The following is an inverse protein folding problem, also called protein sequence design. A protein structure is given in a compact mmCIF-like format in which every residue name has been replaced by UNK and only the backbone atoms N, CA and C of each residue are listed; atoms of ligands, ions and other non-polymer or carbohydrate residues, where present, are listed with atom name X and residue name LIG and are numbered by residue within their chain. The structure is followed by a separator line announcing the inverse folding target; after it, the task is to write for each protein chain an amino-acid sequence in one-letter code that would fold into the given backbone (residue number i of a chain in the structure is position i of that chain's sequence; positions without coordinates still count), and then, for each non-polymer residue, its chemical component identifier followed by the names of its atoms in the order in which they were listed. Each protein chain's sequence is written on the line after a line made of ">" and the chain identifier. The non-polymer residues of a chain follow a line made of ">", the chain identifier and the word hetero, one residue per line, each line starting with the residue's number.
data_IF_394619408384
#
_entry.id   IF_394619408384
#
_cell.length_a   1.000
_cell.length_b   1.000
_cell.length_c   1.000
_cell.angle_alpha   90.00
_cell.angle_beta   90.00
_cell.angle_gamma   90.00
#
_symmetry.space_group_name_H-M   'P 1'
#
loop_
_entity.id
_entity.type
_entity.pdbx_description
1 polymer ?
#
# COMPACT_ATOMS: atom_id res chain seq x y z
N UNK A 1 -21.75 -6.41 -5.61
CA UNK A 1 -20.51 -6.40 -4.84
C UNK A 1 -19.76 -7.60 -5.69
N UNK A 2 -18.27 -6.98 -6.17
CA UNK A 2 -17.88 -8.77 -6.87
C UNK A 2 -16.84 -9.22 -5.69
N UNK A 3 -16.69 -10.62 -5.89
CA UNK A 3 -15.77 -11.83 -5.34
C UNK A 3 -14.84 -12.11 -5.70
N UNK A 4 -13.52 -11.79 -5.30
CA UNK A 4 -11.94 -12.23 -5.75
C UNK A 4 -12.09 -13.47 -5.39
N UNK A 5 -11.49 -14.49 -5.47
CA UNK A 5 -10.78 -15.80 -5.10
C UNK A 5 -9.28 -16.04 -5.65
N UNK A 6 -8.35 -16.14 -4.17
CA UNK A 6 -7.26 -16.67 -4.99
C UNK A 6 -7.36 -17.88 -4.01
N UNK A 7 -6.42 -18.41 -4.78
CA UNK A 7 -5.84 -19.72 -3.74
C UNK A 7 -4.23 -19.85 -3.36
N UNK A 8 -4.09 -20.76 -2.95
CA UNK A 8 -2.32 -21.15 -2.47
C UNK A 8 -1.79 -21.96 -3.86
N UNK A 9 -2.56 -22.57 -5.22
CA UNK A 9 -1.80 -23.65 -6.33
C UNK A 9 -1.01 -22.85 -6.63
N UNK A 10 -0.73 -21.14 -6.51
CA UNK A 10 0.85 -21.09 -6.94
C UNK A 10 1.58 -20.07 -5.80
N UNK A 11 2.74 -20.14 -5.52
CA UNK A 11 3.30 -19.06 -4.34
C UNK A 11 2.68 -17.22 -4.62
N UNK A 12 2.91 -17.31 -5.84
CA UNK A 12 2.15 -15.85 -5.68
C UNK A 12 0.63 -15.19 -6.06
N UNK A 13 0.14 -16.26 -5.53
CA UNK A 13 -1.35 -15.90 -5.55
C UNK A 13 -1.64 -16.07 -3.80
N UNK A 14 -1.03 -16.47 -3.20
CA UNK A 14 -0.74 -16.75 -1.97
C UNK A 14 -0.46 -15.63 -1.57
N UNK A 15 0.66 -15.47 -1.95
CA UNK A 15 1.26 -13.86 -1.74
C UNK A 15 0.52 -12.61 -2.08
N UNK A 16 -0.02 -12.94 -2.82
CA UNK A 16 -1.13 -11.75 -3.20
C UNK A 16 -2.13 -11.70 -2.12
N UNK A 17 -2.73 -13.12 -1.63
CA UNK A 17 -3.74 -12.91 -0.47
C UNK A 17 -3.10 -11.79 1.17
N UNK A 18 -1.62 -12.40 1.17
CA UNK A 18 -0.89 -11.64 2.12
C UNK A 18 -0.80 -10.30 2.04
N UNK A 19 -0.42 -9.47 0.51
CA UNK A 19 -0.41 -8.23 0.35
C UNK A 19 -0.87 -7.44 0.24
N UNK A 20 -2.17 -8.10 0.20
CA UNK A 20 -3.84 -7.26 0.23
C UNK A 20 -4.28 -7.23 1.64
N UNK A 21 -4.01 -8.51 2.79
CA UNK A 21 -4.13 -8.56 4.14
C UNK A 21 -3.30 -6.90 4.44
N UNK A 22 -1.85 -7.33 4.01
CA UNK A 22 -0.76 -5.91 4.41
C UNK A 22 -1.26 -4.57 4.38
N UNK A 23 -1.97 -4.25 3.40
CA UNK A 23 -2.10 -2.54 2.83
C UNK A 23 -2.82 -2.22 3.65
N UNK A 24 -2.26 -0.43 3.47
CA UNK A 24 -2.76 0.26 4.85
C UNK A 24 -4.40 0.04 3.76
N UNK A 25 -5.51 1.15 4.23
CA UNK A 25 -6.76 1.55 3.93
C UNK A 25 -6.39 2.21 2.51
N UNK A 26 -7.31 1.89 1.52
CA UNK A 26 -6.75 3.25 0.10
C UNK A 26 -5.50 2.21 -0.72
N UNK A 27 -4.44 1.86 -0.19
CA UNK A 27 -3.67 0.78 -1.04
C UNK A 27 -3.81 -0.14 -1.73
N UNK A 28 -3.22 -0.31 -3.12
CA UNK A 28 -3.56 -1.03 -4.13
C UNK A 28 -3.11 -1.84 -4.48
N UNK A 29 -3.83 -3.00 -4.87
CA UNK A 29 -3.41 -4.36 -5.31
C UNK A 29 -4.18 -4.38 -6.83
N UNK A 30 -2.84 -5.12 -7.26
CA UNK A 30 -3.47 -6.17 -8.60
C UNK A 30 -4.07 -7.24 -8.69
N UNK A 31 -5.23 -8.05 -8.93
CA UNK A 31 -5.55 -9.39 -9.69
C UNK A 31 -5.52 -9.64 -10.77
N UNK A 32 -5.24 -10.85 -11.17
CA UNK A 32 -5.20 -11.34 -12.58
C UNK A 32 -5.75 -12.55 -12.71
N UNK A 33 -6.64 -12.41 -14.08
CA UNK A 33 -7.48 -13.75 -14.16
C UNK A 33 -7.31 -14.01 -15.34
N UNK A 34 -7.17 -15.38 -15.97
CA UNK A 34 -7.93 -15.67 -17.39
C UNK A 34 -9.13 -15.37 -17.49
N UNK A 35 -9.59 -15.24 -18.99
CA UNK A 35 -11.18 -15.22 -19.12
C UNK A 35 -12.16 -16.13 -18.92
N UNK A 36 -11.73 -17.39 -18.78
CA UNK A 36 -12.53 -18.79 -18.40
C UNK A 36 -12.57 -18.37 -16.77
N UNK A 37 -12.46 -17.91 -16.03
CA UNK A 37 -12.08 -17.87 -14.83
C UNK A 37 -13.02 -16.83 -14.09
N UNK A 38 -13.50 -16.29 -15.10
CA UNK A 38 -14.74 -14.99 -14.99
C UNK A 38 -16.21 -15.28 -14.83
N UNK A 39 -17.24 -15.24 -14.25
CA UNK A 39 -18.49 -15.11 -14.57
C UNK A 39 -18.79 -14.14 -15.98
N UNK A 40 -19.30 -14.54 -16.52
CA UNK A 40 -19.94 -13.89 -17.36
C UNK A 40 -20.48 -12.28 -17.54
N UNK A 41 -21.10 -12.33 -16.32
CA UNK A 41 -21.71 -10.97 -15.94
C UNK A 41 -20.41 -10.14 -15.62
N UNK A 42 -19.41 -10.13 -14.83
CA UNK A 42 -17.66 -9.64 -14.72
C UNK A 42 -17.83 -9.05 -15.70
N UNK A 43 -17.06 -10.35 -16.32
CA UNK A 43 -16.73 -10.14 -18.31
C UNK A 43 -17.22 -9.49 -18.90
N UNK A 44 -18.66 -9.47 -19.28
CA UNK A 44 -19.20 -8.40 -19.65
C UNK A 44 -18.88 -6.69 -19.68
N UNK A 45 -18.56 -6.70 -18.18
CA UNK A 45 -18.85 -5.10 -17.64
C UNK A 45 -17.35 -4.54 -17.69
N UNK A 46 -16.00 -5.45 -17.85
CA UNK A 46 -15.07 -5.04 -17.82
C UNK A 46 -14.57 -4.37 -18.91
N UNK A 47 -14.77 -4.51 -20.25
CA UNK A 47 -14.94 -3.47 -20.92
C UNK A 47 -15.67 -1.66 -21.39
N UNK A 48 -16.52 -2.08 -20.50
CA UNK A 48 -17.21 -0.83 -20.29
C UNK A 48 -16.83 0.25 -19.21
N UNK A 49 -15.95 -0.34 -18.42
CA UNK A 49 -15.47 0.46 -17.14
C UNK A 49 -16.33 0.74 -16.04
N UNK A 50 -17.53 -0.36 -16.35
CA UNK A 50 -19.00 -0.55 -15.23
C UNK A 50 -18.67 -1.00 -14.10
N UNK A 51 -17.29 -1.26 -13.85
CA UNK A 51 -16.76 -2.18 -11.82
C UNK A 51 -16.04 -0.96 -11.39
N UNK A 52 -15.88 0.10 -12.02
CA UNK A 52 -14.70 0.90 -11.16
C UNK A 52 -15.53 1.36 -10.04
N UNK A 53 -15.08 1.77 -8.83
CA UNK A 53 -15.47 2.04 -8.04
C UNK A 53 -16.62 1.40 -7.30
N UNK A 54 -17.07 0.05 -7.87
CA UNK A 54 -18.29 -0.50 -7.14
C UNK A 54 -17.02 -1.70 -5.30
N UNK A 55 -17.49 -2.05 -4.95
CA UNK A 55 -16.91 -3.02 -3.87
C UNK A 55 -16.60 -4.28 -4.13
N UNK A 56 -15.81 -5.17 -3.52
CA UNK A 56 -14.95 -6.18 -3.78
C UNK A 56 -14.96 -6.99 -2.54
N UNK A 57 -14.84 -8.21 -2.94
CA UNK A 57 -14.77 -9.29 -1.78
C UNK A 57 -13.78 -9.94 -2.18
N UNK A 58 -12.19 -9.47 -1.48
CA UNK A 58 -11.24 -10.69 -1.97
C UNK A 58 -11.09 -11.66 -0.91
N UNK A 59 -11.28 -13.13 -0.94
CA UNK A 59 -11.31 -13.85 -0.35
C UNK A 59 -9.61 -15.19 -0.56
N UNK A 60 -9.51 -15.80 0.56
CA UNK A 60 -8.95 -16.84 0.05
C UNK A 60 -9.61 -17.95 -0.09
N UNK A 61 -9.26 -19.45 -0.94
CA UNK A 61 -9.67 -20.70 -1.40
C UNK A 61 -8.40 -21.22 -0.71
N UNK A 62 -8.94 -22.48 -0.63
CA UNK A 62 -8.62 -23.43 0.71
C UNK A 62 -8.20 -24.69 -0.97
N UNK A 63 -6.66 -25.12 -1.15
CA UNK A 63 -6.39 -25.60 -2.13
C UNK A 63 -6.39 -27.57 -2.37
N UNK A 64 -6.03 -28.50 -3.08
CA UNK A 64 -6.21 -29.79 -3.04
C UNK A 64 -5.59 -30.02 -1.97
N UNK A 65 -5.84 -30.83 -0.74
CA UNK A 65 -5.86 -31.30 0.36
C UNK A 65 -6.54 -30.77 1.71
N UNK A 66 -7.13 -30.04 1.79
CA UNK A 66 -7.86 -29.57 2.24
C UNK A 66 -9.47 -30.06 2.71
N UNK A 67 -10.24 -30.04 3.29
CA UNK A 67 -11.44 -31.02 3.09
C UNK A 67 -12.33 -30.02 2.52
N UNK A 68 -13.51 -31.18 2.47
CA UNK A 68 -14.19 -30.32 1.19
C UNK A 68 -15.90 -30.19 1.57
N UNK A 69 -16.51 -29.21 1.37
CA UNK A 69 -16.23 -28.01 0.64
C UNK A 69 -15.29 -27.09 1.25
N UNK A 70 -14.14 -27.06 0.09
CA UNK A 70 -12.96 -25.55 0.71
C UNK A 70 -13.43 -24.70 0.79
N UNK A 71 -12.75 -24.58 2.03
CA UNK A 71 -12.78 -23.82 2.83
C UNK A 71 -12.91 -22.39 2.21
N UNK A 72 -13.78 -21.01 2.88
CA UNK A 72 -13.56 -19.57 1.78
C UNK A 72 -13.33 -18.97 3.14
N UNK A 73 -12.39 -18.32 3.10
CA UNK A 73 -11.80 -16.87 3.96
C UNK A 73 -11.78 -15.83 3.48
N UNK A 74 -12.87 -15.01 3.97
CA UNK A 74 -12.69 -13.91 3.62
C UNK A 74 -11.31 -12.89 4.29
N UNK A 75 -10.62 -12.25 3.64
CA UNK A 75 -9.22 -11.24 3.22
C UNK A 75 -9.66 -10.07 3.88
N UNK A 76 -10.36 -9.50 2.91
CA UNK A 76 -10.89 -8.03 2.81
C UNK A 76 -11.93 -7.66 1.73
N UNK A 77 -11.84 -6.60 2.34
CA UNK A 77 -13.20 -5.21 1.51
C UNK A 77 -12.22 -4.88 1.00
N UNK A 78 -12.59 -4.51 -0.90
CA UNK A 78 -11.63 -3.69 -1.46
C UNK A 78 -12.97 -2.86 -2.19
N UNK A 79 -12.13 -1.87 -2.97
CA UNK A 79 -13.40 -1.04 -4.37
C UNK A 79 -12.31 -1.84 -5.44
N UNK A 80 -13.17 -1.79 -6.29
CA UNK A 80 -12.57 -1.49 -7.70
C UNK A 80 -12.12 -0.51 -8.06
N UNK A 81 -11.23 0.02 -8.28
CA UNK A 81 -10.30 1.48 -8.79
C UNK A 81 -10.53 1.15 -10.29
N UNK A 82 -9.35 0.33 -10.50
CA UNK A 82 -9.83 0.12 -12.80
C UNK A 82 -9.77 -1.26 -12.45
N UNK A 83 -10.42 -2.04 -13.82
CA UNK A 83 -10.86 -3.36 -14.65
C UNK A 83 -10.28 -2.94 -16.14
N UNK A 84 -9.42 -3.81 -16.74
CA UNK A 84 -9.21 -3.84 -17.77
C UNK A 84 -9.52 -5.13 -18.63
N UNK A 85 -9.41 -5.84 -20.09
CA UNK A 85 -9.23 -6.91 -20.38
C UNK A 85 -8.23 -6.61 -21.73
N UNK A 86 -6.76 -7.34 -21.05
CA UNK A 86 -5.41 -7.57 -22.41
C UNK A 86 -4.76 -9.17 -22.84
N UNK A 87 -5.68 -8.93 -23.56
CA UNK A 87 -5.84 -10.47 -24.82
C UNK A 87 -6.63 -11.18 -23.78
N UNK A 88 -6.14 -12.22 -23.53
CA UNK A 88 -7.30 -13.09 -22.71
C UNK A 88 -6.94 -13.04 -21.01
N UNK A 89 -6.54 -11.87 -20.60
CA UNK A 89 -6.20 -11.82 -19.08
C UNK A 89 -7.05 -10.59 -19.08
N UNK A 90 -7.63 -10.98 -17.36
CA UNK A 90 -8.22 -9.56 -17.33
C UNK A 90 -7.47 -9.35 -16.06
N UNK A 91 -7.43 -7.67 -15.67
CA UNK A 91 -6.37 -7.32 -14.99
C UNK A 91 -7.45 -6.19 -13.88
N UNK A 92 -7.37 -6.47 -12.44
CA UNK A 92 -8.61 -5.41 -11.39
C UNK A 92 -7.35 -4.87 -10.48
N UNK A 93 -7.57 -3.54 -10.73
CA UNK A 93 -6.66 -3.03 -9.47
C UNK A 93 -7.49 -2.42 -8.26
N UNK A 94 -7.18 -3.01 -7.07
CA UNK A 94 -8.38 -3.28 -5.90
C UNK A 94 -7.91 -2.11 -4.79
N UNK A 95 -7.99 -1.29 -4.14
CA UNK A 95 -7.94 -0.46 -3.39
C UNK A 95 -8.75 -1.10 -2.26
N UNK A 96 -7.49 -1.58 -1.44
CA UNK A 96 -7.67 -2.15 0.06
C UNK A 96 -8.89 -1.69 0.94
N UNK A 97 -9.72 -2.19 1.45
CA UNK A 97 -10.54 -0.68 2.18
C UNK A 97 -10.65 -1.55 3.68
N UNK A 98 -11.91 -2.52 4.34
CA UNK A 98 -11.56 -2.70 5.70
C UNK A 98 -11.42 -4.27 5.78
N UNK A 99 -11.23 -4.68 6.99
CA UNK A 99 -11.26 -6.02 7.03
C UNK A 99 -12.79 -7.15 7.28
N UNK A 100 -12.41 -7.82 7.16
CA UNK A 100 -14.09 -8.44 7.34
C UNK A 100 -14.06 -9.24 8.86
N UNK A 101 -15.13 -8.81 9.39
CA UNK A 101 -16.03 -8.99 10.62
C UNK A 101 -16.40 -10.79 10.45
N UNK A 102 -16.19 -11.89 11.14
CA UNK A 102 -17.15 -12.57 11.39
C UNK A 102 -17.84 -13.78 10.22
N UNK A 103 -17.45 -13.44 9.05
CA UNK A 103 -18.30 -14.04 8.36
C UNK A 103 -17.60 -15.25 7.70
N UNK A 104 -18.63 -16.75 8.40
CA UNK A 104 -18.31 -17.79 8.15
C UNK A 104 -18.23 -18.35 6.67
N UNK A 105 -17.71 -19.29 6.23
CA UNK A 105 -17.77 -19.70 5.39
C UNK A 105 -18.73 -20.48 4.80
N UNK A 106 -19.90 -20.66 5.53
CA UNK A 106 -21.03 -21.10 5.62
C UNK A 106 -21.93 -19.89 5.02
N UNK A 107 -21.83 -18.71 5.92
CA UNK A 107 -23.02 -17.40 5.27
C UNK A 107 -22.00 -16.73 4.31
N UNK A 108 -20.94 -16.80 3.65
CA UNK A 108 -20.73 -16.55 2.36
C UNK A 108 -21.02 -17.64 1.16
N UNK A 109 -21.37 -19.24 1.56
CA UNK A 109 -21.96 -19.68 0.97
C UNK A 109 -23.19 -19.86 0.29
N UNK A 110 -23.79 -19.56 1.73
CA UNK A 110 -24.97 -18.75 1.50
C UNK A 110 -25.60 -18.17 1.14
N UNK A 111 -24.86 -16.57 0.96
CA UNK A 111 -24.94 -15.46 0.29
C UNK A 111 -24.56 -15.53 -1.18
N UNK A 112 -24.17 -16.52 -1.64
CA UNK A 112 -23.69 -16.70 -3.02
C UNK A 112 -24.69 -17.10 -4.18
N UNK A 113 -25.04 -16.03 -4.86
CA UNK A 113 -25.56 -16.45 -5.81
C UNK A 113 -26.20 -17.56 -6.43
N UNK A 114 -27.39 -18.42 -6.13
CA UNK A 114 -27.33 -19.88 -6.70
C UNK A 114 -26.60 -20.36 -7.65
N UNK A 115 -26.33 -19.57 -9.20
CA UNK A 115 -25.72 -19.83 -10.13
C UNK A 115 -24.81 -20.01 -10.26
N UNK A 116 -24.00 -19.10 -9.09
CA UNK A 116 -22.15 -19.18 -8.85
C UNK A 116 -22.06 -19.90 -7.89
N UNK A 117 -22.78 -20.81 -7.28
CA UNK A 117 -22.37 -21.80 -5.98
C UNK A 117 -21.90 -22.80 -6.76
N UNK A 118 -22.70 -23.04 -8.10
CA UNK A 118 -22.71 -24.74 -8.40
C UNK A 118 -21.05 -24.66 -8.84
N UNK A 119 -20.65 -23.35 -9.69
CA UNK A 119 -18.83 -22.96 -9.83
C UNK A 119 -18.24 -22.91 -9.46
N UNK A 120 -18.44 -22.89 -7.82
CA UNK A 120 -17.56 -21.99 -6.63
C UNK A 120 -16.10 -23.38 -6.58
N UNK A 121 -15.06 -23.14 -6.70
CA UNK A 121 -13.93 -24.12 -6.84
C UNK A 121 -14.60 -25.45 -5.95
N UNK A 122 -14.28 -26.56 -5.88
CA UNK A 122 -14.91 -27.79 -5.14
C UNK A 122 -13.82 -28.79 -5.76
N UNK A 123 -13.78 -30.19 -4.67
CA UNK A 123 -13.22 -31.55 -5.36
C UNK A 123 -13.17 -31.53 -6.52
N UNK A 124 -14.66 -31.55 -7.26
CA UNK A 124 -15.30 -32.12 -8.06
C UNK A 124 -14.62 -32.00 -9.39
N UNK A 125 -13.55 -30.47 -8.95
CA UNK A 125 -13.23 -30.32 -10.54
C UNK A 125 -14.30 -29.73 -11.36
N UNK A 126 -15.48 -28.97 -11.10
CA UNK A 126 -16.52 -28.44 -11.86
C UNK A 126 -15.65 -28.26 -13.00
N UNK A 127 -16.36 -28.61 -14.55
CA UNK A 127 -15.74 -28.17 -15.93
C UNK A 127 -15.29 -26.97 -16.14
N UNK A 128 -16.28 -25.70 -15.40
CA UNK A 128 -15.90 -24.22 -15.52
C UNK A 128 -16.21 -24.28 -13.96
N UNK A 129 -14.86 -23.79 -13.28
CA UNK A 129 -15.34 -23.21 -11.93
C UNK A 129 -14.54 -21.85 -12.28
N UNK A 130 -15.04 -20.60 -11.30
CA UNK A 130 -15.25 -19.19 -10.60
C UNK A 130 -14.43 -18.85 -10.48
N UNK A 131 -13.97 -17.95 -10.01
CA UNK A 131 -13.02 -16.73 -8.81
C UNK A 131 -13.19 -15.98 -9.15
N UNK A 132 -13.65 -15.51 -10.54
CA UNK A 132 -14.04 -13.63 -9.95
C UNK A 132 -15.32 -13.82 -10.67
N UNK A 133 -16.58 -13.30 -9.44
CA UNK A 133 -17.80 -13.45 -9.83
C UNK A 133 -18.89 -12.65 -9.47
N UNK A 134 -20.11 -12.19 -9.39
CA UNK A 134 -21.02 -11.13 -8.63
C UNK A 134 -21.37 -12.07 -7.58
N UNK A 135 -21.88 -10.97 -5.96
CA UNK A 135 -22.52 -11.16 -5.36
C UNK A 135 -23.45 -10.33 -5.41
N UNK A 136 -24.57 -10.90 -4.86
CA UNK A 136 -25.98 -10.05 -4.86
C UNK A 136 -26.29 -9.98 -3.44
N UNK A 137 -25.49 -9.79 -2.67
CA UNK A 137 -25.60 -9.33 -0.98
C UNK A 137 -24.38 -8.10 -0.71
N UNK A 138 -25.10 -7.58 0.16
CA UNK A 138 -23.95 -6.10 0.42
C UNK A 138 -23.50 -7.03 2.03
N UNK A 139 -21.88 -6.82 2.00
CA UNK A 139 -21.19 -6.72 3.43
C UNK A 139 -21.16 -5.90 3.67
N UNK A 140 -21.90 -5.61 5.10
CA UNK A 140 -21.37 -4.54 5.53
C UNK A 140 -20.10 -4.49 6.19
N UNK A 141 -19.28 -3.49 5.86
CA UNK A 141 -17.59 -2.90 6.02
C UNK A 141 -17.81 -2.69 7.66
N UNK A 142 -16.73 -3.76 8.29
CA UNK A 142 -16.29 -2.95 9.32
C UNK A 142 -16.19 -1.20 9.47
N UNK A 143 -17.12 -0.43 10.18
CA UNK A 143 -16.65 1.12 9.96
C UNK A 143 -15.12 1.32 10.71
N UNK A 144 -14.51 0.52 10.97
CA UNK A 144 -13.09 0.68 11.98
C UNK A 144 -12.18 -0.46 11.52
N UNK A 145 -11.23 0.02 10.89
CA UNK A 145 -9.70 -1.41 10.79
C UNK A 145 -9.28 -1.03 12.37
N UNK A 146 -9.85 -2.68 12.69
CA UNK A 146 -9.47 -2.98 13.80
C UNK A 146 -8.43 -3.81 13.32
N UNK A 147 -7.22 -4.33 14.36
CA UNK A 147 -6.26 -5.25 14.28
C UNK A 147 -6.38 -6.26 14.45
N UNK A 148 -7.21 -6.27 15.61
CA UNK A 148 -8.47 -7.93 15.83
C UNK A 148 -9.21 -8.70 14.68
N UNK A 149 -9.33 -7.92 13.74
CA UNK A 149 -9.78 -8.56 12.45
C UNK A 149 -8.55 -9.05 11.87
N UNK A 150 -7.83 -8.27 11.42
CA UNK A 150 -6.80 -8.59 10.63
C UNK A 150 -5.92 -10.23 11.36
N UNK A 151 -6.05 -9.94 12.61
CA UNK A 151 -5.55 -10.73 13.52
C UNK A 151 -6.34 -12.53 13.70
N UNK A 152 -7.42 -12.22 13.52
CA UNK A 152 -8.51 -13.56 13.32
C UNK A 152 -8.70 -13.95 11.53
N UNK A 153 -8.29 -13.14 10.92
CA UNK A 153 -8.04 -13.73 9.43
C UNK A 153 -6.36 -14.32 9.18
N UNK A 154 -5.64 -14.02 9.83
CA UNK A 154 -4.20 -13.98 10.06
C UNK A 154 -4.09 -15.57 10.87
N UNK A 155 -4.74 -15.37 11.31
CA UNK A 155 -5.27 -17.23 12.53
C UNK A 155 -6.21 -17.85 11.75
N UNK A 156 -6.62 -17.72 10.79
CA UNK A 156 -7.77 -18.92 9.95
C UNK A 156 -6.51 -18.98 8.97
N UNK A 157 -5.99 -17.93 8.36
CA UNK A 157 -5.18 -18.16 6.87
C UNK A 157 -4.06 -19.09 7.40
N UNK A 158 -3.36 -19.08 8.19
CA UNK A 158 -2.21 -19.91 9.45
C UNK A 158 -2.71 -21.51 9.59
N UNK A 159 -4.09 -21.68 9.53
CA UNK A 159 -4.22 -23.03 9.27
C UNK A 159 -3.81 -24.21 7.93
N UNK A 160 -3.65 -23.35 6.92
CA UNK A 160 -3.42 -23.69 5.94
C UNK A 160 -1.94 -23.71 5.54
N UNK A 161 -1.44 -25.02 4.94
CA UNK A 161 0.24 -25.26 5.01
C UNK A 161 1.18 -23.96 4.08
N UNK A 162 0.42 -23.41 2.72
CA UNK A 162 0.95 -22.29 2.84
C UNK A 162 1.22 -20.98 3.58
N UNK A 163 0.68 -21.02 4.67
CA UNK A 163 0.97 -19.63 5.72
C UNK A 163 1.37 -20.42 6.41
N UNK A 164 1.53 -21.71 6.87
CA UNK A 164 2.00 -21.85 8.23
C UNK A 164 3.16 -22.43 7.86
N UNK A 165 4.14 -21.77 7.71
CA UNK A 165 5.66 -22.08 7.32
C UNK A 165 6.46 -20.87 8.50
N UNK A 166 8.15 -22.05 8.32
CA UNK A 166 8.67 -21.28 9.37
C UNK A 166 9.26 -19.73 9.15
N UNK A 167 8.90 -19.60 7.67
CA UNK A 167 9.33 -18.36 6.99
C UNK A 167 8.39 -17.21 6.81
N UNK A 168 6.53 -17.63 7.21
CA UNK A 168 5.81 -16.87 7.20
C UNK A 168 5.27 -16.17 8.22
N UNK A 169 5.04 -14.85 8.13
CA UNK A 169 4.76 -14.01 8.99
C UNK A 169 4.02 -13.04 8.57
N UNK A 170 2.58 -12.39 9.24
CA UNK A 170 1.59 -11.84 8.72
C UNK A 170 1.99 -10.15 8.94
N UNK A 171 1.71 -9.11 7.89
CA UNK A 171 2.11 -7.77 8.84
C UNK A 171 1.28 -6.43 8.04
N UNK A 172 0.89 -5.43 9.05
CA UNK A 172 0.10 -4.84 8.30
C UNK A 172 0.34 -3.27 8.95
N UNK A 173 0.24 -2.44 7.67
CA UNK A 173 0.68 -0.99 8.27
C UNK A 173 -0.25 -0.21 9.17
N UNK A 174 0.16 0.30 10.31
CA UNK A 174 -0.77 0.49 11.20
C UNK A 174 -0.79 1.99 10.98
N UNK A 175 0.22 2.74 11.14
CA UNK A 175 0.25 4.30 10.58
C UNK A 175 1.47 4.81 10.08
N UNK A 176 1.36 6.14 9.56
CA UNK A 176 2.46 6.78 8.63
C UNK A 176 2.36 8.38 9.52
N UNK A 177 3.00 8.48 10.71
CA UNK A 177 2.87 9.23 11.32
C UNK A 177 3.67 10.94 11.19
N UNK A 178 3.80 12.21 11.51
CA UNK A 178 4.69 13.29 11.73
C UNK A 178 5.74 13.03 12.92
N UNK A 179 6.94 12.72 13.22
CA UNK A 179 7.86 12.87 13.69
C UNK A 179 7.39 14.25 14.24
N UNK A 180 7.32 15.02 15.40
CA UNK A 180 7.52 16.62 15.49
C UNK A 180 8.76 16.58 16.97
N UNK A 181 9.70 17.61 16.79
CA UNK A 181 10.53 17.46 17.42
C UNK A 181 10.31 17.95 19.34
N UNK A 182 8.68 17.98 19.15
CA UNK A 182 8.43 17.86 21.17
C UNK A 182 7.94 16.60 21.30
N UNK A 183 7.64 15.57 20.57
CA UNK A 183 6.95 14.45 20.93
C UNK A 183 7.75 13.58 21.72
N UNK A 184 9.09 13.71 22.48
CA UNK A 184 9.07 13.39 23.54
C UNK A 184 8.51 13.48 25.01
N UNK A 185 7.39 14.07 25.02
CA UNK A 185 6.35 14.40 26.15
C UNK A 185 5.35 13.54 26.04
N UNK A 186 5.24 12.70 24.72
CA UNK A 186 3.79 11.75 25.44
C UNK A 186 2.36 12.56 24.43
N UNK A 187 2.33 13.40 23.60
CA UNK A 187 1.74 13.57 22.48
C UNK A 187 2.01 12.97 21.34
N UNK A 188 1.15 11.75 21.26
CA UNK A 188 0.99 11.07 20.13
C UNK A 188 0.89 12.13 18.61
N UNK A 189 1.20 11.58 17.53
CA UNK A 189 1.53 12.40 16.53
C UNK A 189 0.28 12.10 15.59
N UNK A 190 -0.71 12.76 14.76
CA UNK A 190 -1.97 12.48 14.37
C UNK A 190 -1.37 11.68 12.87
N UNK A 191 -1.94 10.23 12.82
CA UNK A 191 -1.54 9.75 11.86
C UNK A 191 -2.18 10.86 10.77
N UNK A 192 -1.05 10.32 9.02
CA UNK A 192 -1.63 10.95 7.64
C UNK A 192 -3.06 10.28 7.27
N UNK A 193 -3.75 11.18 6.97
CA UNK A 193 -4.73 10.53 6.51
C UNK A 193 -4.00 9.50 4.32
N UNK A 194 -4.78 8.64 4.46
CA UNK A 194 -4.36 7.77 2.98
C UNK A 194 -5.55 8.35 2.13
N UNK A 195 -5.55 9.05 0.93
CA UNK A 195 -6.15 10.02 0.00
C UNK A 195 -5.97 9.42 -1.55
N UNK A 196 -6.77 8.19 -1.93
CA UNK A 196 -6.82 8.27 -2.95
C UNK A 196 -5.91 6.79 -3.16
N UNK A 197 -5.29 6.02 -1.75
CA UNK A 197 -4.06 5.08 -1.88
C UNK A 197 -3.14 5.65 -2.31
N UNK A 198 -2.86 7.00 -1.62
CA UNK A 198 -1.73 7.37 -1.31
C UNK A 198 -1.80 8.47 0.03
N UNK A 199 -0.33 8.30 0.98
CA UNK A 199 -0.41 9.03 1.96
C UNK A 199 0.25 10.67 1.44
N UNK A 200 -0.39 11.34 1.92
CA UNK A 200 -0.33 12.73 1.53
C UNK A 200 0.88 13.37 2.97
N UNK A 201 2.10 13.30 2.47
CA UNK A 201 3.38 14.30 3.19
C UNK A 201 3.53 15.18 2.98
N UNK A 202 4.24 15.67 3.66
CA UNK A 202 5.33 17.28 3.59
C UNK A 202 6.44 16.74 3.55
N UNK A 203 7.29 17.57 2.44
CA UNK A 203 8.90 17.61 2.21
C UNK A 203 9.71 18.33 3.26
N UNK A 204 10.87 17.45 3.44
CA UNK A 204 11.69 18.45 4.70
C UNK A 204 11.03 17.78 6.00
N UNK A 205 10.26 16.68 6.25
CA UNK A 205 9.70 16.86 7.43
C UNK A 205 10.33 15.55 8.04
N UNK A 206 10.26 14.44 8.60
CA UNK A 206 10.18 13.36 9.40
C UNK A 206 8.95 12.89 9.42
N UNK A 207 8.87 11.51 9.58
CA UNK A 207 8.19 10.35 9.24
C UNK A 207 8.60 9.45 10.02
N UNK A 208 7.34 8.60 10.96
CA UNK A 208 7.57 7.30 10.83
C UNK A 208 6.50 6.50 10.57
N UNK A 209 6.77 5.16 9.95
CA UNK A 209 6.18 4.36 9.93
C UNK A 209 5.90 3.12 10.51
N UNK A 210 5.06 2.70 11.34
CA UNK A 210 4.74 2.09 11.97
C UNK A 210 4.18 0.13 11.46
N UNK A 211 4.53 -0.52 11.82
CA UNK A 211 4.20 -1.75 11.35
C UNK A 211 4.04 -3.00 11.97
N UNK A 212 2.84 -3.10 12.30
CA UNK A 212 2.66 -4.29 13.05
C UNK A 212 2.81 -5.86 12.57
N UNK A 213 3.22 -6.47 13.40
CA UNK A 213 4.28 -7.75 12.14
C UNK A 213 3.40 -9.01 13.42
N UNK A 214 2.63 -9.51 12.76
CA UNK A 214 2.29 -11.44 12.99
C UNK A 214 3.11 -12.57 12.76
N UNK A 215 3.63 -13.17 13.87
CA UNK A 215 4.31 -14.80 13.47
C UNK A 215 3.77 -15.67 14.06
N UNK A 216 2.92 -16.56 13.30
CA UNK A 216 2.22 -17.54 14.40
C UNK A 216 2.50 -18.78 13.86
N UNK A 217 3.73 -19.15 13.01
CA UNK A 217 4.28 -20.52 13.00
C UNK A 217 5.03 -20.65 14.23
N UNK A 218 4.57 -21.72 15.03
CA UNK A 218 5.15 -22.48 16.05
C UNK A 218 6.08 -23.49 15.69
N UNK A 219 7.40 -23.74 16.31
CA UNK A 219 8.50 -24.14 16.24
C UNK A 219 7.55 -25.91 16.66
N UNK A 220 7.35 -27.52 16.25
CA UNK A 220 7.37 -28.23 17.00
C UNK A 220 8.56 -28.78 18.02
N UNK A 221 8.11 -29.39 19.12
CA UNK A 221 9.11 -28.86 19.87
C UNK A 221 9.55 -30.75 19.69
N UNK A 222 10.96 -30.66 18.87
CA UNK A 222 12.02 -31.80 19.33
C UNK A 222 11.65 -32.88 19.74
N UNK A 223 12.22 -34.30 19.08
CA UNK A 223 12.04 -35.48 20.28
C UNK A 223 12.87 -35.14 21.89
N UNK A 224 14.15 -34.00 21.68
CA UNK A 224 14.05 -34.23 23.09
C UNK A 224 13.83 -32.95 23.79
N UNK A 225 12.90 -32.55 23.51
CA UNK A 225 12.22 -31.57 24.12
C UNK A 225 12.65 -30.05 23.99
N UNK A 226 13.34 -29.97 23.11
CA UNK A 226 13.77 -28.51 22.56
C UNK A 226 13.01 -27.87 21.75
N UNK A 227 12.75 -26.61 21.68
CA UNK A 227 12.10 -26.09 20.50
C UNK A 227 13.71 -25.81 19.50
N UNK A 228 13.72 -25.96 18.60
CA UNK A 228 14.56 -25.09 17.69
C UNK A 228 14.56 -23.70 17.33
N UNK A 229 15.93 -23.07 17.42
CA UNK A 229 16.06 -21.67 17.09
C UNK A 229 15.33 -21.39 15.61
N UNK A 230 14.22 -20.42 15.62
CA UNK A 230 13.45 -20.36 14.91
C UNK A 230 14.61 -18.98 13.95
N UNK A 231 14.82 -19.61 12.40
CA UNK A 231 14.61 -18.52 11.19
C UNK A 231 15.17 -17.44 11.32
N UNK A 232 15.68 -16.54 11.15
CA UNK A 232 15.58 -15.31 11.64
C UNK A 232 14.88 -14.68 10.01
N UNK A 233 13.55 -14.00 10.80
CA UNK A 233 12.51 -13.50 9.60
C UNK A 233 12.74 -11.78 9.52
N UNK A 234 12.96 -11.16 8.89
CA UNK A 234 12.92 -9.64 9.11
C UNK A 234 12.14 -8.94 8.15
N UNK A 235 11.28 -7.72 8.88
CA UNK A 235 10.75 -6.67 7.62
C UNK A 235 11.64 -5.97 7.33
N UNK A 236 11.62 -5.58 5.76
CA UNK A 236 12.97 -4.58 4.82
C UNK A 236 11.73 -4.08 4.27
N UNK A 237 12.34 -1.84 4.98
CA UNK A 237 11.73 -1.11 4.41
C UNK A 237 12.84 -0.62 3.23
N UNK A 238 12.18 -0.26 2.27
CA UNK A 238 13.31 0.31 1.03
C UNK A 238 12.50 1.48 0.46
N UNK A 239 13.19 2.45 -0.04
CA UNK A 239 12.57 3.22 -0.34
C UNK A 239 12.27 2.81 -2.36
N UNK A 240 11.72 3.45 -3.13
CA UNK A 240 11.40 3.47 -4.41
C UNK A 240 12.27 4.19 -5.83
N UNK A 241 12.81 5.36 -4.27
CA UNK A 241 13.67 6.18 -5.25
C UNK A 241 14.58 6.64 -4.00
N UNK A 242 15.41 7.42 -4.37
CA UNK A 242 16.69 8.42 -3.58
C UNK A 242 15.85 9.45 -3.17
N UNK A 243 14.72 9.99 -3.27
CA UNK A 243 14.30 10.87 -2.66
C UNK A 243 13.66 10.66 -1.35
N UNK A 244 13.75 9.64 -0.81
CA UNK A 244 13.24 8.76 0.59
C UNK A 244 14.55 8.41 1.03
N UNK A 245 15.02 9.40 2.64
CA UNK A 245 15.89 8.90 3.26
C UNK A 245 15.51 8.18 4.72
N UNK A 246 15.80 6.72 4.56
CA UNK A 246 15.71 6.30 5.93
C UNK A 246 16.78 6.85 6.74
N UNK A 247 16.45 7.35 8.32
CA UNK A 247 16.99 7.45 9.46
C UNK A 247 17.02 6.50 10.80
N UNK A 248 16.25 5.45 10.11
CA UNK A 248 16.59 4.16 10.94
C UNK A 248 17.38 2.77 10.75
N UNK A 249 17.48 1.79 11.40
CA UNK A 249 17.59 0.84 10.23
C UNK A 249 16.37 0.49 9.07
N UNK A 250 17.03 0.04 8.05
CA UNK A 250 15.84 -0.47 7.14
C UNK A 250 15.44 -2.31 6.73
N UNK A 251 16.10 -3.09 7.55
CA UNK A 251 15.97 -4.00 7.83
C UNK A 251 15.62 -3.91 9.86
N UNK A 252 14.61 -4.72 10.29
CA UNK A 252 14.24 -4.94 11.62
C UNK A 252 13.61 -6.57 11.89
N UNK A 253 14.45 -7.51 12.64
CA UNK A 253 14.25 -8.70 12.93
C UNK A 253 12.90 -9.24 14.01
N UNK A 254 11.73 -9.53 13.34
CA UNK A 254 10.59 -9.75 14.08
C UNK A 254 11.14 -11.17 14.67
N UNK A 255 11.37 -10.66 16.07
CA UNK A 255 11.58 -11.63 17.29
C UNK A 255 10.81 -12.10 17.91
N UNK A 256 9.44 -11.66 18.20
CA UNK A 256 8.20 -11.74 18.94
C UNK A 256 7.10 -12.41 18.23
N UNK A 257 6.28 -13.02 18.67
CA UNK A 257 4.86 -13.67 18.09
C UNK A 257 4.34 -12.38 17.75
N UNK A 258 3.94 -11.16 18.37
CA UNK A 258 3.64 -10.03 18.05
C UNK A 258 4.15 -9.01 18.80
N UNK A 259 5.01 -8.38 17.18
CA UNK A 259 5.58 -7.33 16.86
C UNK A 259 5.54 -5.82 16.61
N UNK A 260 6.23 -4.83 16.75
CA UNK A 260 6.09 -3.55 16.34
C UNK A 260 6.85 -2.49 15.64
N UNK A 261 7.52 -2.87 14.45
CA UNK A 261 8.16 -2.00 13.92
C UNK A 261 8.11 -0.94 12.73
N UNK A 262 9.57 0.51 13.62
CA UNK A 262 9.78 1.54 13.07
C UNK A 262 9.93 1.84 12.42
N UNK A 263 9.63 2.28 11.35
CA UNK A 263 10.48 2.71 10.07
C UNK A 263 10.55 4.26 10.01
N UNK A 264 12.35 5.18 10.51
CA UNK A 264 11.62 6.54 10.58
C UNK A 264 12.40 6.82 9.34
N UNK A 265 11.94 8.35 8.54
CA UNK A 265 12.14 8.27 6.99
C UNK A 265 11.85 9.52 6.84
N UNK A 266 12.35 10.35 6.11
CA UNK A 266 12.55 12.24 5.54
C UNK A 266 12.22 11.93 4.20
N UNK A 267 11.67 13.05 3.41
CA UNK A 267 11.69 13.22 2.11
C UNK A 267 12.54 13.97 1.89
N UNK A 268 13.49 14.55 0.91
CA UNK A 268 14.30 16.01 0.15
C UNK A 268 13.39 16.98 0.49
N UNK A 269 13.81 18.15 1.37
CA UNK A 269 13.41 19.23 1.67
C UNK A 269 12.91 20.05 0.36
N UNK A 270 13.72 19.79 -0.77
CA UNK A 270 13.68 21.17 -1.91
C UNK A 270 12.27 20.80 -3.31
N UNK A 271 11.78 19.62 -3.03
CA UNK A 271 10.76 18.98 -3.81
C UNK A 271 9.31 19.72 -3.69
N UNK A 272 8.71 20.29 -5.05
CA UNK A 272 7.30 21.10 -4.87
C UNK A 272 6.36 20.14 -4.65
N UNK A 273 6.22 19.12 -5.14
CA UNK A 273 5.08 17.93 -5.55
C UNK A 273 6.08 16.94 -6.37
N UNK A 274 6.30 15.83 -5.50
CA UNK A 274 6.67 14.57 -5.90
C UNK A 274 5.67 13.14 -5.13
N UNK A 275 5.47 12.01 -6.18
CA UNK A 275 4.98 11.09 -5.83
C UNK A 275 6.45 9.66 -5.83
N UNK A 276 6.39 9.32 -4.41
CA UNK A 276 7.41 8.29 -4.43
C UNK A 276 6.71 7.07 -3.26
N UNK A 277 7.77 6.08 -2.53
CA UNK A 277 6.98 5.38 -1.78
C UNK A 277 7.76 4.58 -0.93
N UNK A 278 7.11 3.68 -0.25
CA UNK A 278 8.14 2.56 0.13
C UNK A 278 7.46 1.36 0.01
N UNK A 279 8.72 0.56 -0.48
CA UNK A 279 8.34 -1.06 -0.46
C UNK A 279 8.66 -1.48 0.75
N UNK A 280 7.69 -2.56 1.18
CA UNK A 280 8.17 -3.26 2.47
C UNK A 280 8.01 -4.84 2.45
N UNK A 281 8.69 -5.76 2.70
CA UNK A 281 8.61 -7.35 2.34
C UNK A 281 9.57 -7.64 3.48
N UNK A 282 9.05 -9.05 3.62
CA UNK A 282 9.83 -9.95 4.36
C UNK A 282 11.23 -10.75 3.61
N UNK A 283 12.17 -10.58 4.45
CA UNK A 283 13.39 -11.61 4.25
C UNK A 283 13.51 -12.28 5.34
N UNK A 284 14.19 -13.90 5.20
CA UNK A 284 14.22 -14.57 5.67
C UNK A 284 16.07 -15.34 5.90
N UNK A 285 16.79 -15.41 6.81
CA UNK A 285 18.09 -15.93 6.85
C UNK A 285 18.27 -16.66 5.53
N UNK A 286 19.16 -16.42 4.70
CA UNK A 286 19.17 -17.44 3.29
C UNK A 286 18.80 -16.76 2.01
N UNK A 287 17.28 -16.34 2.22
CA UNK A 287 17.25 -15.71 1.15
C UNK A 287 18.32 -14.89 0.42
N UNK A 288 18.49 -14.86 -1.13
CA UNK A 288 19.46 -14.13 -1.62
C UNK A 288 18.54 -12.67 -2.06
N UNK A 289 19.45 -11.36 -2.40
CA UNK A 289 18.46 -10.44 -2.52
C UNK A 289 17.76 -10.14 -3.38
N UNK A 290 17.65 -11.03 -4.15
CA UNK A 290 16.41 -11.19 -5.40
C UNK A 290 15.24 -11.88 -4.54
N UNK A 291 14.92 -13.02 -3.64
CA UNK A 291 13.90 -13.22 -2.97
C UNK A 291 12.85 -12.56 -2.00
N UNK A 292 12.63 -11.51 -3.28
CA UNK A 292 11.30 -10.71 -1.95
C UNK A 292 10.19 -11.39 -1.71
N UNK A 293 9.58 -11.59 -0.89
CA UNK A 293 8.68 -12.03 -0.53
C UNK A 293 7.63 -10.78 -0.14
N UNK A 294 6.33 -11.25 -0.30
CA UNK A 294 4.78 -10.44 0.39
C UNK A 294 5.12 -9.18 -0.04
N UNK A 295 6.01 -8.50 -0.85
CA UNK A 295 6.04 -6.91 -0.79
C UNK A 295 4.99 -5.81 -0.84
N UNK A 296 4.75 -5.25 -0.22
CA UNK A 296 3.48 -4.20 -0.33
C UNK A 296 4.20 -2.65 -0.75
N UNK A 297 3.43 -1.78 -1.60
CA UNK A 297 4.24 -0.68 -1.56
C UNK A 297 3.75 0.51 -1.25
N UNK A 298 3.95 1.30 -0.68
CA UNK A 298 3.12 2.40 0.39
C UNK A 298 3.33 3.39 -0.93
N UNK A 299 2.59 4.25 -1.55
CA UNK A 299 2.65 5.41 -2.21
C UNK A 299 2.38 6.35 -1.57
N UNK A 300 3.34 7.18 -1.73
CA UNK A 300 3.23 8.85 -1.09
C UNK A 300 3.15 9.70 -1.99
N UNK A 301 3.13 10.61 -1.32
CA UNK A 301 2.48 12.00 -2.55
C UNK A 301 3.13 13.18 -1.47
N UNK A 302 4.52 13.54 -1.44
CA UNK A 302 5.14 15.07 -0.93
C UNK A 302 4.99 15.86 -0.94
N UNK A 303 4.06 17.02 -0.97
CA UNK A 303 4.02 18.22 -0.85
C UNK A 303 4.71 19.13 0.01
N UNK A 304 5.42 20.22 -1.37
CA UNK A 304 6.15 21.30 -0.72
C UNK A 304 5.06 22.32 0.03
N UNK A 305 5.47 23.16 0.69
CA UNK A 305 5.11 24.67 1.34
C UNK A 305 4.55 25.66 -0.08
N UNK A 306 3.77 25.64 -0.90
CA UNK A 306 3.38 26.49 -1.74
C UNK A 306 3.91 28.33 -1.20
N UNK A 307 3.71 28.22 0.12
CA UNK A 307 4.03 29.31 0.98
C UNK A 307 5.37 30.13 1.55
N UNK A 308 5.94 28.72 1.54
CA UNK A 308 7.69 28.68 1.68
C UNK A 308 8.82 29.00 0.55
N UNK A 309 7.81 28.65 -0.90
CA UNK A 309 8.33 28.43 -2.46
C UNK A 309 7.94 30.25 -2.83
N UNK A 310 6.86 30.36 -2.54
CA UNK A 310 6.70 31.90 -2.69
C UNK A 310 7.41 33.30 -1.85
N UNK A 311 7.75 32.86 -0.19
CA UNK A 311 8.91 33.35 -0.13
C UNK A 311 9.90 33.55 -0.41
N UNK A 312 10.63 32.41 -0.55
CA UNK A 312 12.04 31.85 -0.80
C UNK A 312 11.60 32.46 -2.74
N UNK A 313 10.91 32.51 -3.22
CA UNK A 313 10.90 33.04 -4.73
C UNK A 313 10.82 34.69 -5.07
N UNK A 314 10.29 35.64 -3.66
CA UNK A 314 10.85 37.04 -3.38
C UNK A 314 11.72 37.29 -3.00
N UNK A 315 12.40 36.53 -2.08
CA UNK A 315 13.52 36.98 -1.50
C UNK A 315 14.50 36.78 -2.23
N UNK A 316 14.57 35.77 -3.07
CA UNK A 316 15.87 35.83 -3.97
C UNK A 316 15.49 36.65 -4.98
N UNK A 317 14.53 36.93 -5.84
CA UNK A 317 14.04 38.13 -6.36
C UNK A 317 14.46 39.47 -5.72
N UNK A 318 14.22 39.49 -4.65
CA UNK A 318 14.61 40.89 -3.96
C UNK A 318 16.00 41.08 -4.17
N UNK A 319 17.00 39.73 -3.98
CA UNK A 319 18.53 39.59 -3.63
C UNK A 319 19.05 39.90 -5.05
N UNK A 320 18.49 39.51 -6.26
CA UNK A 320 18.94 39.43 -7.40
C UNK A 320 18.87 41.04 -8.31
N UNK A 321 17.23 41.99 -8.11
CA UNK A 321 16.99 42.93 -8.48
C UNK A 321 17.70 43.89 -7.67
N UNK A 322 17.68 43.90 -6.78
CA UNK A 322 18.00 45.13 -5.25
C UNK A 322 19.82 45.94 -5.57
N UNK A 323 20.69 45.00 -5.93
CA UNK A 323 21.79 45.25 -6.59
C UNK A 323 21.72 46.29 -7.67
N UNK A 324 21.04 45.76 -8.63
CA UNK A 324 20.88 46.22 -10.14
C UNK A 324 19.84 47.52 -10.06
N UNK A 325 18.92 47.89 -9.34
CA UNK A 325 18.33 48.75 -8.98
C UNK A 325 18.70 50.19 -7.68
N UNK A 326 19.57 49.77 -6.73
CA UNK A 326 20.41 50.56 -6.06
C UNK A 326 21.71 51.34 -7.21
N UNK A 327 22.40 50.18 -8.18
CA UNK A 327 23.08 51.04 -8.78
C UNK A 327 22.11 51.86 -9.91
N UNK A 328 21.49 51.44 -10.35
CA UNK A 328 20.67 52.48 -11.32
C UNK A 328 20.07 53.61 -10.67
N UNK A 329 19.52 53.94 -9.56
CA UNK A 329 19.40 54.88 -8.77
C UNK A 329 20.96 55.66 -8.24
N UNK A 330 21.73 55.35 -7.99
CA UNK A 330 22.90 55.96 -7.71
C UNK A 330 23.17 56.73 -9.40
N UNK A 331 22.82 56.07 -10.35
CA UNK A 331 23.11 56.52 -11.48
C UNK A 331 22.35 57.96 -12.12
N UNK A 332 21.21 58.45 -11.07
CA UNK A 332 20.26 59.01 -11.77
C UNK A 332 19.22 58.49 -12.93
N UNK A 333 19.25 56.90 -12.91
CA UNK A 333 18.62 56.53 -14.54
C UNK A 333 17.70 55.84 -14.04
N UNK A 334 17.33 55.38 -13.00
CA UNK A 334 16.26 54.87 -12.48
C UNK A 334 14.70 55.38 -12.84
N UNK A 335 13.87 55.06 -13.55
CA UNK A 335 12.77 55.15 -14.48
C UNK A 335 11.73 54.28 -13.39
N UNK A 336 10.65 54.54 -13.42
CA UNK A 336 9.62 53.72 -12.89
C UNK A 336 9.42 52.33 -13.95
N UNK A 337 9.54 52.78 -15.27
CA UNK A 337 9.65 51.83 -15.75
C UNK A 337 10.85 50.89 -16.13
N UNK A 338 11.94 51.05 -15.51
CA UNK A 338 13.24 50.26 -15.41
C UNK A 338 13.10 49.71 -13.78
N UNK A 339 12.08 50.31 -12.96
CA UNK A 339 12.34 49.61 -12.01
C UNK A 339 11.00 48.61 -11.72
N UNK A 340 10.02 48.77 -12.45
CA UNK A 340 8.96 47.37 -12.57
C UNK A 340 9.66 46.16 -13.29
N UNK A 341 10.30 46.91 -14.76
CA UNK A 341 11.14 45.28 -15.17
C UNK A 341 11.92 44.95 -14.40
N UNK A 342 12.85 45.42 -13.82
CA UNK A 342 14.00 44.92 -12.97
C UNK A 342 13.21 43.73 -11.49
N UNK A 343 11.95 44.35 -11.07
CA UNK A 343 11.09 43.99 -10.16
C UNK A 343 10.74 42.27 -10.40
N UNK A 344 9.97 42.86 -11.35
CA UNK A 344 9.53 41.84 -12.68
C UNK A 344 10.59 40.31 -13.17
N UNK A 345 11.63 40.92 -13.44
CA UNK A 345 12.90 39.65 -14.45
C UNK A 345 13.33 39.39 -12.89
N UNK A 346 13.42 40.15 -11.14
CA UNK A 346 13.65 39.46 -10.49
C UNK A 346 12.83 38.33 -10.08
N UNK A 347 12.08 38.39 -9.41
CA UNK A 347 10.42 37.81 -9.38
C UNK A 347 10.43 36.07 -10.56
N UNK A 348 10.58 36.45 -11.76
CA UNK A 348 11.25 35.73 -12.68
C UNK A 348 12.28 34.91 -12.65
N UNK A 349 12.89 35.07 -12.15
CA UNK A 349 14.36 34.20 -11.50
C UNK A 349 14.29 33.78 -10.28
N UNK A 350 13.49 34.16 -9.65
CA UNK A 350 13.17 33.79 -8.36
C UNK A 350 12.75 32.37 -8.65
N UNK A 351 11.97 32.44 -9.03
CA UNK A 351 10.47 31.48 -9.59
C UNK A 351 11.26 30.24 -10.71
N UNK A 352 12.19 31.14 -11.37
CA UNK A 352 12.73 29.50 -12.44
C UNK A 352 13.67 28.91 -11.18
N UNK A 353 14.04 29.48 -10.30
CA UNK A 353 15.29 29.06 -9.29
C UNK A 353 14.66 28.07 -8.27
N UNK A 354 13.19 28.13 -8.31
CA UNK A 354 12.16 26.90 -7.22
C UNK A 354 12.17 25.88 -8.18
N UNK A 355 11.74 26.18 -9.14
CA UNK A 355 10.50 25.28 -10.16
C UNK A 355 11.44 24.75 -11.46
N UNK A 356 12.27 23.95 -10.68
CA UNK A 356 13.03 23.34 -12.01
C UNK A 356 12.34 23.04 -13.22
N UNK A 357 11.26 22.39 -13.58
CA UNK A 357 10.42 22.05 -14.15
C UNK A 357 10.11 22.69 -15.56
N UNK A 358 10.81 24.87 -15.32
CA UNK A 358 10.96 25.70 -16.48
C UNK A 358 11.96 25.43 -16.80
N UNK A 359 13.44 24.54 -16.15
CA UNK A 359 14.63 24.10 -16.95
C UNK A 359 14.52 23.12 -17.78
N UNK A 360 13.86 23.15 -19.34
CA UNK A 360 13.51 22.10 -20.19
C UNK A 360 14.58 20.84 -19.61
N UNK A 361 13.84 19.55 -20.00
CA UNK A 361 14.30 18.46 -19.77
C UNK A 361 15.55 18.06 -20.16
#
# INVERSE_FOLDING_TARGET
>A
MIVFLSSSARARYADDIIRMLALPRGGQLQFRYDGKWLADDVRNRVPREQLAGEYALVCFVAGSGDPVPYELIPIRIARIVRAESVGTSYIFTLAADAYVSEATTGELRAAINPACRERLPSAAQAPSEFYCFSLDFELRPHQRLTFEAFEETARQLSRHKSFAAEQSAFFAVRQISRISGRSWFGTWPRSSAVEQGAFRLWTGKRYECEVYCLRLFEHPIDADGARPTPKELALVAEANDDSIQFASAKRSVIDSRYDLKRYVFAAEPEVMSRVSGIRLFLSAEGDGEDRVRQDISLQMIFGGSLVLASIRAVAIGIATAGPGMIAANAAGKLSSGAAVLMIALGAFAGISAIFPSFRKP
#
